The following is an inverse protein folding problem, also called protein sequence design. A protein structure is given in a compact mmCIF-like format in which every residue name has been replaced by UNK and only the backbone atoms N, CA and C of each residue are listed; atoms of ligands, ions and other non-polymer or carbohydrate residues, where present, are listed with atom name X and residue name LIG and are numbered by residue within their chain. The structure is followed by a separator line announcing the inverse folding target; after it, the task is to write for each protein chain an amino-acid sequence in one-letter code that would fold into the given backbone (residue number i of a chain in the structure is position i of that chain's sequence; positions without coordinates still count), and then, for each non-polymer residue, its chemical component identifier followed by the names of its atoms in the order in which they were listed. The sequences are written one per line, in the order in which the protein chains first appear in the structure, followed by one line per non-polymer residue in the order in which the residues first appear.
data_IF_555070599398
#
_entry.id   IF_555070599398
#
_cell.length_a   1.000
_cell.length_b   1.000
_cell.length_c   1.000
_cell.angle_alpha   90.00
_cell.angle_beta   90.00
_cell.angle_gamma   90.00
#
_symmetry.space_group_name_H-M   'P 1'
#
loop_
_entity.id
_entity.type
_entity.pdbx_description
1 polymer ?
#
# COMPACT_ATOMS: atom_id res chain seq x y z
N UNK A 1 -38.03 -2.65 -55.74
CA UNK A 1 -37.33 -1.75 -54.84
C UNK A 1 -35.85 -1.47 -55.11
N UNK A 2 -35.67 -3.12 -55.24
CA UNK A 2 -33.66 -3.34 -55.55
C UNK A 2 -33.24 -2.38 -56.85
N UNK A 3 -33.99 -2.69 -57.93
CA UNK A 3 -33.21 -2.17 -59.53
C UNK A 3 -33.42 -0.65 -59.17
N UNK A 4 -34.38 0.27 -58.69
CA UNK A 4 -34.70 1.67 -58.27
C UNK A 4 -33.18 2.21 -57.61
N UNK A 5 -32.50 1.15 -56.35
CA UNK A 5 -31.64 1.28 -55.35
C UNK A 5 -30.01 1.32 -56.30
N UNK A 6 -30.29 0.14 -57.27
CA UNK A 6 -29.09 0.32 -58.67
C UNK A 6 -29.22 1.17 -59.12
N UNK A 7 -30.01 1.60 -59.81
CA UNK A 7 -30.24 2.38 -60.64
C UNK A 7 -29.74 4.16 -60.32
N UNK A 8 -30.37 3.91 -58.91
CA UNK A 8 -29.73 5.40 -58.19
C UNK A 8 -28.39 5.29 -58.15
N UNK A 9 -27.63 4.24 -57.61
CA UNK A 9 -26.56 3.75 -56.83
C UNK A 9 -25.60 4.28 -58.06
N UNK A 10 -26.00 3.67 -59.76
CA UNK A 10 -25.25 4.01 -60.67
C UNK A 10 -25.24 5.34 -61.08
N UNK A 11 -26.71 5.98 -60.96
CA UNK A 11 -26.59 7.42 -61.51
C UNK A 11 -25.51 8.30 -60.07
N UNK A 12 -25.81 8.32 -59.20
CA UNK A 12 -24.91 9.24 -58.15
C UNK A 12 -23.84 8.56 -57.42
N UNK A 13 -22.92 7.76 -58.37
CA UNK A 13 -21.76 6.88 -58.49
C UNK A 13 -20.60 7.44 -57.28
N UNK A 14 -20.52 9.50 -57.80
CA UNK A 14 -19.78 10.04 -56.65
C UNK A 14 -20.33 9.82 -55.64
N UNK A 15 -21.59 9.93 -55.17
CA UNK A 15 -22.00 10.53 -53.75
C UNK A 15 -21.85 9.03 -52.77
N UNK A 16 -21.91 7.74 -53.82
CA UNK A 16 -22.26 6.82 -53.66
C UNK A 16 -20.84 6.69 -52.52
N UNK A 17 -19.75 6.81 -53.46
CA UNK A 17 -18.49 6.52 -53.27
C UNK A 17 -17.94 6.91 -52.29
N UNK A 18 -18.03 8.57 -52.58
CA UNK A 18 -17.98 9.44 -51.14
C UNK A 18 -18.31 9.09 -49.43
N UNK A 19 -19.54 8.63 -49.61
CA UNK A 19 -20.65 7.65 -48.41
C UNK A 19 -19.88 6.89 -48.10
N UNK A 20 -19.28 5.61 -49.00
CA UNK A 20 -18.60 4.64 -48.83
C UNK A 20 -17.06 5.05 -47.70
N UNK A 21 -16.92 5.54 -48.42
CA UNK A 21 -15.36 6.78 -48.15
C UNK A 21 -15.06 6.83 -46.92
N UNK A 22 -16.21 7.85 -46.30
CA UNK A 22 -16.45 8.50 -45.26
C UNK A 22 -16.58 7.73 -44.03
N UNK A 23 -17.56 6.16 -44.55
CA UNK A 23 -17.77 5.19 -44.13
C UNK A 23 -16.67 4.47 -42.97
N UNK A 24 -15.97 4.35 -44.45
CA UNK A 24 -14.86 3.69 -43.95
C UNK A 24 -13.95 4.02 -43.55
N UNK A 25 -13.87 5.60 -43.20
CA UNK A 25 -13.11 6.59 -42.57
C UNK A 25 -13.56 6.41 -41.08
N UNK A 26 -14.69 6.51 -41.00
CA UNK A 26 -15.43 6.90 -39.60
C UNK A 26 -15.08 5.31 -38.92
N UNK A 27 -15.08 4.03 -39.71
CA UNK A 27 -14.85 2.52 -39.20
C UNK A 27 -13.54 2.69 -38.65
N UNK A 28 -11.99 2.99 -39.45
CA UNK A 28 -10.42 3.36 -39.36
C UNK A 28 -10.40 4.10 -38.17
N UNK A 29 -11.14 5.04 -37.58
CA UNK A 29 -11.33 6.28 -36.68
C UNK A 29 -11.89 5.70 -35.46
N UNK A 30 -13.11 4.60 -35.56
CA UNK A 30 -13.55 4.19 -34.35
C UNK A 30 -12.55 2.62 -34.22
N UNK A 31 -11.77 2.02 -34.93
CA UNK A 31 -10.80 1.06 -35.28
C UNK A 31 -9.71 1.61 -33.97
N UNK A 32 -9.10 2.76 -34.65
CA UNK A 32 -7.98 3.16 -33.61
C UNK A 32 -8.84 3.47 -31.77
N UNK A 33 -9.78 3.63 -31.63
CA UNK A 33 -10.11 3.87 -30.24
C UNK A 33 -10.65 2.25 -29.78
N UNK A 34 -11.07 1.37 -30.13
CA UNK A 34 -11.38 0.06 -29.66
C UNK A 34 -10.29 -0.29 -28.60
N UNK A 35 -10.70 -0.30 -27.58
CA UNK A 35 -9.94 -1.06 -26.40
C UNK A 35 -9.64 -2.16 -27.08
N UNK A 36 -8.64 -2.72 -26.72
CA UNK A 36 -8.00 -4.30 -27.45
C UNK A 36 -7.32 -4.60 -25.87
N UNK A 37 -7.85 -5.40 -25.30
CA UNK A 37 -7.36 -6.20 -23.84
C UNK A 37 -7.04 -7.61 -24.30
N UNK A 38 -6.02 -7.63 -24.23
CA UNK A 38 -5.05 -9.10 -24.41
C UNK A 38 -5.71 -10.47 -24.13
N UNK A 39 -6.24 -9.63 -23.01
CA UNK A 39 -7.16 -10.99 -22.01
C UNK A 39 -8.90 -10.50 -21.61
N UNK A 40 -9.50 -10.99 -22.54
CA UNK A 40 -11.15 -11.05 -21.85
C UNK A 40 -10.68 -10.86 -20.25
N UNK A 41 -11.81 -9.59 -19.58
CA UNK A 41 -11.69 -9.87 -18.10
C UNK A 41 -13.09 -10.97 -17.92
N UNK A 42 -12.70 -12.07 -17.29
CA UNK A 42 -13.76 -13.08 -16.83
C UNK A 42 -14.02 -12.79 -15.01
N UNK A 43 -13.76 -11.99 -14.68
CA UNK A 43 -13.38 -11.69 -13.21
C UNK A 43 -14.92 -11.33 -12.91
N UNK A 44 -15.58 -12.13 -12.14
CA UNK A 44 -16.60 -11.46 -11.29
C UNK A 44 -16.84 -10.31 -10.87
N UNK A 45 -18.07 -9.36 -10.81
CA UNK A 45 -18.02 -8.02 -9.92
C UNK A 45 -17.53 -8.51 -8.24
N UNK A 46 -16.67 -7.97 -7.87
CA UNK A 46 -16.20 -8.64 -6.66
C UNK A 46 -16.05 -7.76 -5.20
N UNK A 47 -16.22 -7.61 -3.99
CA UNK A 47 -15.73 -6.80 -3.17
C UNK A 47 -14.87 -8.10 -2.11
N UNK A 48 -13.50 -7.43 -2.17
CA UNK A 48 -12.81 -7.93 -0.96
C UNK A 48 -12.64 -6.82 0.26
N UNK A 49 -12.60 -7.48 1.30
CA UNK A 49 -12.95 -7.51 2.94
C UNK A 49 -11.36 -7.75 3.35
N UNK A 50 -10.82 -7.06 3.79
CA UNK A 50 -9.17 -8.06 4.68
C UNK A 50 -9.45 -6.95 6.04
N UNK A 51 -9.24 -7.94 7.14
CA UNK A 51 -9.61 -7.58 8.20
C UNK A 51 -7.99 -8.15 9.01
N UNK A 52 -7.47 -7.26 9.85
CA UNK A 52 -6.10 -7.96 10.46
C UNK A 52 -6.58 -7.54 12.23
N UNK A 53 -6.18 -8.95 12.91
CA UNK A 53 -6.13 -9.20 14.20
C UNK A 53 -5.32 -9.95 14.80
N UNK A 54 -3.62 -9.91 14.62
CA UNK A 54 -2.79 -10.88 15.02
C UNK A 54 -2.23 -11.27 16.39
N UNK A 55 -3.64 -10.84 16.95
CA UNK A 55 -3.27 -11.51 18.40
C UNK A 55 -3.93 -12.63 18.27
N UNK A 56 -5.33 -12.68 17.44
CA UNK A 56 -6.03 -14.07 17.46
C UNK A 56 -5.26 -15.09 16.35
N UNK A 57 -5.65 -16.33 17.17
CA UNK A 57 -5.79 -17.65 16.45
C UNK A 57 -6.70 -17.51 15.43
N UNK A 58 -6.34 -18.67 14.21
CA UNK A 58 -7.09 -19.00 13.28
C UNK A 58 -8.80 -19.49 13.78
N UNK A 59 -8.98 -20.44 14.76
CA UNK A 59 -10.00 -20.37 14.95
C UNK A 59 -10.58 -18.74 15.64
N UNK A 60 -10.33 -18.15 16.14
CA UNK A 60 -11.25 -17.47 16.86
C UNK A 60 -11.15 -16.02 15.83
N UNK A 61 -9.98 -15.86 15.31
CA UNK A 61 -10.51 -14.79 13.76
C UNK A 61 -11.49 -15.27 13.17
N UNK A 62 -11.82 -16.65 13.01
CA UNK A 62 -12.90 -17.15 12.37
C UNK A 62 -14.21 -16.61 12.53
N UNK A 63 -14.28 -16.75 14.39
CA UNK A 63 -15.95 -17.07 14.81
C UNK A 63 -15.57 -15.47 15.44
N UNK A 64 -14.81 -14.59 15.79
CA UNK A 64 -15.32 -13.26 16.04
C UNK A 64 -14.81 -12.32 15.22
N UNK A 65 -14.70 -12.58 14.14
CA UNK A 65 -13.95 -11.50 13.02
C UNK A 65 -14.43 -12.25 11.04
N UNK A 66 -14.48 -13.13 11.19
CA UNK A 66 -14.76 -13.35 9.91
C UNK A 66 -16.30 -14.00 9.75
N UNK A 67 -16.91 -14.85 10.37
CA UNK A 67 -18.14 -15.14 10.57
C UNK A 67 -19.13 -13.96 10.69
N UNK A 68 -18.75 -13.09 11.56
CA UNK A 68 -19.91 -12.04 11.72
C UNK A 68 -19.37 -10.99 10.28
N UNK A 69 -18.53 -10.74 9.89
CA UNK A 69 -18.04 -10.13 8.58
C UNK A 69 -19.28 -10.68 7.41
N UNK A 70 -19.06 -12.27 6.91
CA UNK A 70 -20.09 -12.74 6.02
C UNK A 70 -21.39 -12.49 6.45
N UNK A 71 -21.83 -12.82 7.53
CA UNK A 71 -23.36 -12.50 8.22
C UNK A 71 -23.81 -11.26 7.93
N UNK A 72 -22.98 -10.04 8.20
CA UNK A 72 -23.55 -8.63 7.84
C UNK A 72 -23.60 -8.63 6.74
N UNK A 73 -22.81 -9.26 5.52
CA UNK A 73 -22.92 -9.20 4.11
C UNK A 73 -24.50 -10.19 3.96
N UNK A 74 -25.01 -10.64 4.25
CA UNK A 74 -26.13 -11.11 3.56
C UNK A 74 -27.21 -10.13 3.58
N UNK A 75 -27.94 -10.74 2.46
CA UNK A 75 -29.09 -10.47 2.21
C UNK A 75 -29.03 -9.06 1.38
N UNK A 76 -27.44 -8.68 0.60
CA UNK A 76 -27.30 -7.51 0.25
C UNK A 76 -27.91 -7.48 -1.69
N UNK A 77 -28.56 -6.54 -2.15
CA UNK A 77 -29.17 -6.81 -3.32
C UNK A 77 -27.65 -7.08 -3.92
N UNK A 78 -28.31 -7.93 -5.00
CA UNK A 78 -27.17 -8.80 -6.09
C UNK A 78 -25.98 -9.71 -5.41
N UNK A 79 -25.97 -9.80 -4.33
CA UNK A 79 -24.87 -10.91 -3.73
C UNK A 79 -24.74 -12.20 -4.56
N UNK A 80 -24.50 -12.89 -5.35
CA UNK A 80 -24.45 -14.30 -5.13
C UNK A 80 -23.61 -15.49 -4.06
N UNK A 81 -23.09 -14.54 -4.07
CA UNK A 81 -22.35 -15.79 -2.65
C UNK A 81 -20.69 -15.06 -2.25
N UNK A 82 -20.81 -15.46 -1.04
CA UNK A 82 -19.06 -15.16 -0.10
C UNK A 82 -18.39 -16.26 0.36
N UNK A 83 -16.85 -16.19 -0.21
CA UNK A 83 -15.84 -16.59 0.11
C UNK A 83 -14.98 -16.44 1.16
N UNK A 84 -14.46 -17.19 2.23
CA UNK A 84 -13.58 -16.34 3.32
C UNK A 84 -11.95 -17.16 2.93
N UNK A 85 -11.19 -16.61 3.44
CA UNK A 85 -10.21 -17.05 3.72
C UNK A 85 -9.63 -16.38 5.29
N UNK A 86 -9.58 -17.65 6.44
CA UNK A 86 -9.03 -16.89 8.14
C UNK A 86 -7.59 -17.57 8.13
N UNK A 87 -6.62 -16.91 8.50
CA UNK A 87 -5.65 -17.20 9.03
C UNK A 87 -5.25 -16.70 10.31
N UNK A 88 -3.93 -17.07 10.89
CA UNK A 88 -3.13 -16.57 11.94
C UNK A 88 -3.57 -14.82 11.91
N UNK A 89 -4.18 -14.43 12.59
CA UNK A 89 -3.99 -13.11 12.81
C UNK A 89 -4.70 -12.22 11.49
N UNK A 90 -5.23 -12.81 10.22
CA UNK A 90 -5.99 -12.28 9.05
C UNK A 90 -7.37 -13.01 8.66
N UNK A 91 -8.13 -12.67 8.19
CA UNK A 91 -9.10 -12.49 7.57
C UNK A 91 -9.82 -11.84 6.24
N UNK A 92 -9.76 -12.36 4.78
CA UNK A 92 -10.71 -12.20 4.08
C UNK A 92 -11.30 -12.82 3.53
N UNK A 93 -12.65 -11.81 3.62
CA UNK A 93 -13.79 -12.14 3.20
C UNK A 93 -14.19 -11.69 1.47
N UNK A 94 -14.85 -12.60 0.37
CA UNK A 94 -14.69 -11.78 -0.86
C UNK A 94 -16.33 -11.57 -1.26
N UNK A 95 -17.07 -11.08 -1.37
CA UNK A 95 -18.13 -11.12 -1.91
C UNK A 95 -18.64 -10.92 -3.51
N UNK A 96 -19.33 -11.92 -3.61
CA UNK A 96 -19.06 -12.08 -5.37
C UNK A 96 -20.70 -11.50 -5.53
N UNK A 97 -20.85 -10.40 -6.52
CA UNK A 97 -22.57 -9.99 -7.01
C UNK A 97 -22.67 -10.22 -8.37
N UNK A 98 -23.61 -10.14 -8.52
CA UNK A 98 -23.76 -10.58 -10.11
C UNK A 98 -23.24 -9.59 -11.15
N UNK A 99 -23.06 -9.91 -12.11
CA UNK A 99 -22.43 -8.90 -13.48
C UNK A 99 -23.37 -8.00 -14.04
N UNK A 100 -24.78 -8.00 -13.35
CA UNK A 100 -25.38 -6.71 -13.49
C UNK A 100 -25.41 -5.89 -12.45
N UNK A 101 -24.76 -5.82 -11.47
CA UNK A 101 -24.76 -5.29 -10.59
C UNK A 101 -23.59 -4.19 -10.69
N UNK A 102 -23.78 -2.64 -10.29
CA UNK A 102 -22.92 -1.72 -10.31
C UNK A 102 -22.38 -1.72 -9.03
N UNK A 103 -20.11 -2.32 -9.85
CA UNK A 103 -19.41 -2.67 -8.46
C UNK A 103 -19.36 -1.35 -7.52
N UNK A 104 -20.25 0.00 -7.69
CA UNK A 104 -19.93 0.77 -7.01
C UNK A 104 -20.95 0.90 -5.94
N UNK A 105 -22.06 0.72 -6.37
CA UNK A 105 -23.17 -0.08 -5.94
C UNK A 105 -22.91 -0.60 -4.34
N UNK A 106 -22.55 -1.68 -5.28
CA UNK A 106 -22.31 -2.98 -4.18
C UNK A 106 -21.69 -2.81 -3.03
N UNK A 107 -19.86 -2.05 -3.53
CA UNK A 107 -19.25 -1.57 -2.07
C UNK A 107 -19.73 -0.60 -1.31
N UNK A 108 -20.38 0.49 -1.56
CA UNK A 108 -21.46 1.11 -0.78
C UNK A 108 -22.11 0.08 0.36
N UNK A 109 -22.80 -0.65 -0.45
CA UNK A 109 -23.76 -1.24 0.46
C UNK A 109 -22.56 -2.48 1.49
N UNK A 110 -21.76 -2.71 0.69
CA UNK A 110 -20.46 -3.70 1.54
C UNK A 110 -20.35 -2.55 2.76
N UNK A 111 -19.87 -1.46 2.69
CA UNK A 111 -19.75 -0.58 3.46
C UNK A 111 -20.55 0.11 4.65
N UNK A 112 -21.80 0.15 4.05
CA UNK A 112 -22.96 0.59 5.12
C UNK A 112 -22.79 -0.90 6.11
N UNK A 113 -23.00 -2.05 5.85
CA UNK A 113 -23.20 -3.30 6.56
C UNK A 113 -21.92 -3.46 7.12
N UNK A 114 -20.51 -2.83 7.18
CA UNK A 114 -19.53 -2.93 8.04
C UNK A 114 -19.00 -2.02 8.72
N UNK A 115 -19.88 -1.10 8.35
CA UNK A 115 -20.27 -0.15 9.32
C UNK A 115 -20.72 -0.22 10.68
N UNK A 116 -21.98 -1.11 10.22
CA UNK A 116 -23.00 -1.16 11.14
C UNK A 116 -22.70 -2.31 12.05
N UNK A 117 -21.34 -3.14 12.18
CA UNK A 117 -20.96 -4.44 12.96
C UNK A 117 -19.67 -3.85 13.66
N UNK A 118 -19.38 -2.58 13.22
CA UNK A 118 -17.86 -2.16 13.90
C UNK A 118 -17.92 -2.72 15.41
N UNK A 119 -19.09 -2.06 16.02
CA UNK A 119 -19.39 -2.38 17.60
C UNK A 119 -18.92 -3.91 17.81
N UNK A 120 -19.52 -4.70 17.00
CA UNK A 120 -19.14 -6.13 17.27
C UNK A 120 -17.94 -7.19 17.25
N UNK A 121 -16.94 -6.23 16.54
CA UNK A 121 -15.84 -6.83 16.30
C UNK A 121 -15.23 -6.43 17.96
N UNK A 122 -13.86 -6.96 17.85
CA UNK A 122 -13.12 -7.07 18.90
C UNK A 122 -12.35 -5.52 18.86
N UNK A 123 -12.14 -5.42 19.80
CA UNK A 123 -11.13 -3.91 19.75
C UNK A 123 -9.83 -3.79 19.24
N UNK A 124 -10.31 -2.73 18.24
CA UNK A 124 -8.85 -3.14 17.05
C UNK A 124 -8.63 -3.27 15.95
N UNK A 125 -9.64 -4.30 15.54
CA UNK A 125 -10.02 -4.95 14.71
C UNK A 125 -11.21 -3.97 13.40
N UNK A 126 -10.62 -3.23 12.18
CA UNK A 126 -11.13 -2.62 11.52
C UNK A 126 -11.21 -3.18 10.42
N UNK A 127 -12.45 -4.08 9.24
CA UNK A 127 -12.20 -4.69 8.41
C UNK A 127 -12.17 -3.29 7.08
N UNK A 128 -11.42 -3.63 6.42
CA UNK A 128 -10.74 -2.53 5.15
C UNK A 128 -11.20 -3.42 3.88
N UNK A 129 -12.36 -2.95 3.10
CA UNK A 129 -12.48 -3.33 1.29
C UNK A 129 -11.20 -2.57 0.27
N UNK A 130 -10.86 -3.93 -0.06
CA UNK A 130 -9.96 -3.69 -0.55
C UNK A 130 -9.84 -3.17 -1.96
N UNK A 131 -8.82 -2.49 -3.02
CA UNK A 131 -9.27 -1.52 -4.05
C UNK A 131 -10.77 -2.65 -5.31
N UNK A 132 -10.81 -1.64 -5.85
CA UNK A 132 -11.47 -2.57 -7.23
C UNK A 132 -10.37 -2.90 -8.12
N UNK A 133 -10.15 -4.00 -8.05
CA UNK A 133 -9.16 -5.25 -9.06
C UNK A 133 -9.94 -6.56 -8.96
N UNK A 134 -9.17 -6.46 -10.39
CA UNK A 134 -9.94 -7.61 -11.06
C UNK A 134 -8.49 -8.61 -11.25
N UNK A 135 -8.18 -9.91 -11.39
CA UNK A 135 -6.72 -10.44 -11.08
C UNK A 135 -6.29 -10.29 -12.11
N UNK A 136 -6.92 -9.14 -13.40
CA UNK A 136 -5.92 -8.48 -14.55
C UNK A 136 -5.74 -7.19 -14.22
N UNK A 137 -6.67 -6.44 -13.10
CA UNK A 137 -5.95 -5.20 -12.88
C UNK A 137 -4.35 -4.82 -12.67
N UNK A 138 -3.44 -5.82 -12.55
CA UNK A 138 -1.85 -5.64 -12.42
C UNK A 138 -1.54 -4.90 -13.41
N UNK A 139 -1.64 -3.70 -13.89
CA UNK A 139 -1.19 -3.22 -15.15
C UNK A 139 0.41 -2.82 -15.42
N UNK A 140 0.84 -2.55 -14.27
CA UNK A 140 2.56 -2.08 -14.20
C UNK A 140 3.23 -2.67 -12.69
N UNK A 141 4.37 -3.43 -12.83
CA UNK A 141 4.98 -4.09 -12.14
C UNK A 141 6.11 -3.42 -12.28
N UNK A 142 7.07 -2.38 -10.89
CA UNK A 142 8.23 -2.38 -10.92
C UNK A 142 9.05 -2.87 -9.53
N UNK A 143 10.73 -2.74 -10.03
CA UNK A 143 11.05 -2.59 -9.01
C UNK A 143 11.75 -1.83 -8.77
N UNK A 144 12.30 -1.75 -7.24
CA UNK A 144 13.16 -0.45 -6.63
C UNK A 144 14.45 -1.04 -6.27
N UNK A 145 15.25 -0.64 -6.88
CA UNK A 145 16.73 -1.44 -6.03
C UNK A 145 18.02 0.54 -6.41
N UNK A 146 19.53 0.19 -5.56
CA UNK A 146 20.29 0.78 -5.63
C UNK A 146 20.45 0.31 -7.18
N UNK A 147 21.15 1.82 -7.97
CA UNK A 147 22.10 1.86 -8.96
C UNK A 147 23.09 0.49 -8.40
N UNK A 148 23.82 -0.04 -9.41
CA UNK A 148 25.05 -0.16 -9.06
C UNK A 148 26.21 0.80 -9.44
N UNK A 149 27.08 0.39 -7.89
CA UNK A 149 28.28 1.47 -8.07
C UNK A 149 29.20 1.32 -9.09
N UNK A 150 29.50 2.96 -9.49
CA UNK A 150 30.18 2.79 -10.49
C UNK A 150 29.78 2.84 -12.15
N UNK A 151 28.63 2.72 -11.77
CA UNK A 151 27.75 2.92 -13.34
C UNK A 151 27.75 4.39 -13.51
N UNK A 152 27.06 4.96 -15.04
CA UNK A 152 26.80 6.02 -15.16
C UNK A 152 25.84 7.00 -14.42
N UNK A 153 25.12 5.79 -13.71
CA UNK A 153 24.01 6.48 -12.75
C UNK A 153 24.56 6.35 -11.29
N UNK A 154 25.29 6.23 -11.16
CA UNK A 154 25.96 5.79 -9.42
C UNK A 154 27.49 6.00 -9.77
N UNK A 155 27.90 7.27 -9.73
CA UNK A 155 29.67 7.33 -9.40
C UNK A 155 29.60 7.25 -7.67
N UNK A 156 30.41 5.93 -7.42
CA UNK A 156 31.04 6.46 -6.19
C UNK A 156 31.65 7.57 -5.60
N UNK A 157 30.89 8.52 -4.66
CA UNK A 157 31.63 9.72 -4.05
C UNK A 157 31.81 9.55 -2.74
N UNK A 158 33.03 8.99 -2.29
CA UNK A 158 33.28 9.23 -0.80
C UNK A 158 32.32 10.75 0.50
N UNK A 159 31.74 10.61 1.05
CA UNK A 159 31.22 11.38 1.61
C UNK A 159 29.66 11.82 1.28
N UNK A 160 29.72 11.78 -0.09
CA UNK A 160 28.34 12.56 -0.46
C UNK A 160 27.15 11.24 -1.12
N UNK A 161 26.00 12.11 -1.05
CA UNK A 161 24.83 11.33 -1.20
C UNK A 161 25.19 10.27 -2.28
N UNK A 162 25.11 8.59 -2.36
CA UNK A 162 24.44 7.78 -3.10
C UNK A 162 26.24 6.90 -2.65
N UNK A 163 26.21 5.63 -3.52
CA UNK A 163 27.34 4.72 -2.89
C UNK A 163 28.32 5.20 -2.63
N UNK A 164 28.68 4.32 -1.69
CA UNK A 164 30.40 4.55 -1.08
C UNK A 164 31.38 3.48 -1.38
N UNK A 165 32.86 3.53 -1.58
CA UNK A 165 33.80 2.86 -1.36
C UNK A 165 33.79 1.87 -0.86
N UNK A 166 33.29 1.91 0.47
CA UNK A 166 33.28 0.71 1.85
C UNK A 166 31.92 -0.60 1.41
N UNK A 167 30.83 0.00 0.51
CA UNK A 167 29.57 -0.78 0.24
C UNK A 167 28.52 -0.16 0.89
N UNK A 168 28.88 1.00 2.13
CA UNK A 168 27.55 1.77 2.65
C UNK A 168 26.94 2.43 1.56
N UNK A 169 25.77 3.41 1.81
CA UNK A 169 25.17 3.88 0.79
C UNK A 169 24.85 5.44 1.79
N UNK A 170 25.29 6.52 1.00
CA UNK A 170 24.58 7.52 1.99
C UNK A 170 23.37 8.25 1.51
N UNK A 171 22.26 8.18 1.66
CA UNK A 171 20.88 9.17 1.59
C UNK A 171 20.85 10.13 1.08
N UNK A 172 20.06 11.09 0.75
CA UNK A 172 20.17 12.29 0.18
C UNK A 172 19.87 13.11 1.48
N UNK A 173 19.26 12.55 2.17
CA UNK A 173 19.51 13.20 3.39
C UNK A 173 20.63 13.51 4.47
N UNK A 174 21.57 12.74 3.89
CA UNK A 174 22.59 12.46 4.62
C UNK A 174 23.00 11.23 5.79
N UNK A 175 21.93 10.42 5.60
CA UNK A 175 21.85 8.92 6.61
C UNK A 175 22.87 7.83 5.75
N UNK A 176 23.79 7.46 6.58
CA UNK A 176 24.91 6.75 6.06
C UNK A 176 23.94 4.77 6.58
N UNK A 177 23.87 4.42 5.36
CA UNK A 177 23.23 3.05 5.46
C UNK A 177 24.37 1.69 5.02
N UNK A 178 25.20 1.29 6.06
CA UNK A 178 25.98 0.06 6.68
C UNK A 178 25.06 -1.08 6.47
N UNK A 179 23.90 -1.08 6.72
CA UNK A 179 23.53 -2.95 6.86
C UNK A 179 22.33 -3.07 5.37
N UNK A 180 22.72 -4.17 4.96
CA UNK A 180 21.70 -4.76 3.81
C UNK A 180 19.90 -4.47 4.28
N UNK A 181 19.65 -4.60 5.26
CA UNK A 181 18.82 -4.38 6.14
C UNK A 181 18.18 -3.30 6.55
N UNK A 182 18.93 -2.11 6.60
CA UNK A 182 19.09 -0.81 6.26
C UNK A 182 18.66 -0.12 5.15
N UNK A 183 19.68 -0.85 3.87
CA UNK A 183 19.23 -0.04 3.17
C UNK A 183 17.87 -0.46 2.63
N UNK A 184 17.68 -1.93 2.71
CA UNK A 184 16.23 -2.38 2.23
C UNK A 184 15.08 -1.75 2.96
N UNK A 185 15.49 -1.38 3.94
CA UNK A 185 14.18 -0.51 4.73
C UNK A 185 13.91 0.99 4.34
N UNK A 186 14.90 1.18 3.56
CA UNK A 186 15.31 2.88 3.23
C UNK A 186 14.44 2.74 1.90
N UNK A 187 14.58 2.27 0.88
CA UNK A 187 13.90 1.74 -0.34
C UNK A 187 12.71 1.53 -0.24
N UNK A 188 12.44 0.60 0.64
CA UNK A 188 10.54 0.18 0.92
C UNK A 188 10.16 1.54 1.29
N UNK A 189 10.72 2.33 2.59
CA UNK A 189 10.52 3.92 2.86
C UNK A 189 10.64 4.65 1.45
N UNK A 190 11.06 4.96 0.25
CA UNK A 190 10.77 5.54 -0.67
C UNK A 190 9.68 4.96 -1.19
N UNK A 191 9.63 3.67 -1.58
CA UNK A 191 8.54 3.02 -2.65
C UNK A 191 7.01 3.60 -1.43
N UNK A 192 7.10 3.68 -0.44
CA UNK A 192 5.57 3.76 0.23
C UNK A 192 5.26 5.38 0.45
N UNK A 193 6.33 5.84 0.62
CA UNK A 193 6.12 7.55 0.85
C UNK A 193 6.62 8.41 -0.11
N UNK A 194 7.29 8.03 -1.13
CA UNK A 194 7.44 9.42 -2.07
C UNK A 194 6.87 8.79 -3.75
N UNK A 195 7.45 7.25 -3.94
CA UNK A 195 6.95 6.63 -5.51
C UNK A 195 5.49 6.43 -5.40
N UNK A 196 4.66 5.47 -4.33
CA UNK A 196 3.31 5.43 -4.35
C UNK A 196 2.42 6.29 -4.17
N UNK A 197 3.13 7.13 -3.34
CA UNK A 197 2.09 8.72 -3.29
C UNK A 197 2.18 9.51 -4.62
N UNK A 198 3.39 9.60 -5.65
CA UNK A 198 2.85 9.56 -6.62
C UNK A 198 2.38 9.78 -7.95
N UNK A 199 2.49 8.21 -7.84
CA UNK A 199 1.82 7.45 -8.54
C UNK A 199 0.23 7.31 -8.61
N UNK A 200 -0.01 7.40 -7.37
CA UNK A 200 -1.45 7.46 -6.78
C UNK A 200 -2.19 8.88 -7.41
N UNK A 201 -1.22 10.22 -7.74
CA UNK A 201 -1.78 11.13 -8.54
C UNK A 201 -2.20 10.73 -10.25
N UNK A 202 -2.06 9.88 -10.67
CA UNK A 202 -2.07 9.52 -11.71
C UNK A 202 -3.26 9.27 -11.93
N UNK A 203 -4.46 9.72 -12.61
CA UNK A 203 -5.34 9.63 -13.43
C UNK A 203 -5.42 7.98 -13.58
N UNK A 204 -6.82 7.18 -13.33
CA UNK A 204 -6.61 5.86 -13.70
C UNK A 204 -6.64 4.92 -12.90
N UNK A 205 -5.21 5.38 -11.97
CA UNK A 205 -4.94 4.38 -10.73
C UNK A 205 -5.72 4.24 -9.87
N UNK A 206 -6.21 3.08 -9.34
CA UNK A 206 -6.83 2.80 -8.19
C UNK A 206 -6.28 2.46 -6.97
N UNK A 207 -4.71 1.89 -7.14
CA UNK A 207 -3.70 1.20 -5.80
C UNK A 207 -2.66 1.15 -6.34
N UNK A 208 -1.65 1.28 -5.44
CA UNK A 208 -0.15 1.08 -5.17
C UNK A 208 0.06 -0.13 -4.67
N UNK A 209 0.01 -0.94 -4.60
CA UNK A 209 0.75 -2.12 -3.46
C UNK A 209 2.41 -1.75 -3.27
N UNK A 210 2.88 -2.91 -2.27
CA UNK A 210 4.58 -2.94 -2.25
C UNK A 210 3.92 -3.93 -1.18
N UNK A 211 5.67 -4.64 -1.66
CA UNK A 211 5.81 -5.93 -1.43
C UNK A 211 7.46 -6.43 -1.27
N UNK A 212 7.65 -6.58 -0.21
CA UNK A 212 8.70 -6.86 0.00
C UNK A 212 9.25 -5.73 0.64
N UNK A 213 10.59 -6.26 0.62
CA UNK A 213 11.66 -4.86 1.39
C UNK A 213 11.27 -5.00 3.13
N UNK A 214 11.64 -3.94 3.95
CA UNK A 214 11.87 -4.03 5.09
C UNK A 214 10.90 -2.40 5.63
N UNK A 215 9.59 -2.43 6.06
CA UNK A 215 9.18 -1.48 6.79
C UNK A 215 9.61 -1.30 8.13
N UNK A 216 10.14 0.18 8.16
CA UNK A 216 10.67 0.89 8.89
C UNK A 216 10.07 0.84 10.46
N UNK A 217 10.17 0.68 11.03
CA UNK A 217 10.17 0.74 13.02
C UNK A 217 10.61 0.92 13.83
N UNK A 218 10.47 1.44 14.65
CA UNK A 218 11.01 1.23 16.47
C UNK A 218 11.19 -0.01 16.73
N UNK A 219 11.89 -0.37 17.19
CA UNK A 219 11.94 -1.79 17.92
C UNK A 219 12.19 -1.43 19.32
N UNK A 220 11.31 -1.35 20.21
CA UNK A 220 11.42 -1.13 21.62
C UNK A 220 11.45 -3.18 21.90
N UNK A 221 12.59 -3.33 22.91
CA UNK A 221 12.67 -4.65 23.27
C UNK A 221 12.88 -4.39 25.03
N UNK A 222 11.74 -4.25 25.68
CA UNK A 222 12.13 -4.70 27.42
C UNK A 222 12.66 -5.89 27.77
N UNK A 223 13.70 -5.77 28.65
CA UNK A 223 14.21 -6.92 29.48
C UNK A 223 13.27 -7.01 30.75
N UNK A 224 12.60 -8.32 30.69
CA UNK A 224 11.85 -8.65 31.90
C UNK A 224 12.19 -8.84 32.96
N UNK A 225 13.74 -9.22 33.37
CA UNK A 225 14.52 -8.89 34.09
C UNK A 225 14.51 -7.61 35.28
N UNK A 226 14.92 -6.70 34.17
CA UNK A 226 15.19 -5.24 34.79
C UNK A 226 13.54 -4.59 35.00
N UNK A 227 12.29 -5.13 34.22
CA UNK A 227 11.27 -4.85 34.40
C UNK A 227 10.68 -5.22 35.85
N UNK A 228 11.18 -6.87 36.37
CA UNK A 228 10.68 -6.92 37.27
C UNK A 228 11.12 -6.61 38.30
N UNK A 229 12.49 -6.17 38.55
CA UNK A 229 13.39 -5.37 39.14
C UNK A 229 12.49 -3.90 39.55
N UNK A 230 12.31 -3.55 38.51
CA UNK A 230 11.40 -2.04 38.98
C UNK A 230 10.11 -2.08 39.46
N UNK A 231 9.17 -3.67 39.33
CA UNK A 231 7.86 -4.09 39.34
C UNK A 231 7.21 -3.21 38.47
N UNK A 232 7.20 -3.10 37.01
CA UNK A 232 6.73 -2.88 36.25
C UNK A 232 6.25 -3.85 35.23
N UNK A 233 5.43 -3.89 34.53
CA UNK A 233 5.35 -4.87 33.57
C UNK A 233 5.13 -4.60 32.10
N UNK A 234 5.08 -5.19 31.01
CA UNK A 234 4.81 -4.98 29.54
C UNK A 234 3.89 -3.85 29.30
N UNK A 235 2.93 -4.21 29.81
CA UNK A 235 1.99 -3.00 29.65
C UNK A 235 2.05 -1.46 30.25
N UNK A 236 2.73 -1.79 31.07
CA UNK A 236 3.26 -0.20 31.78
C UNK A 236 4.13 0.67 30.74
N UNK A 237 5.10 0.06 29.84
CA UNK A 237 5.91 0.64 29.07
C UNK A 237 5.23 0.54 27.84
N UNK A 238 3.98 -0.35 27.46
CA UNK A 238 2.94 0.31 26.11
C UNK A 238 2.07 1.35 26.22
N UNK A 239 1.87 1.65 27.37
CA UNK A 239 0.57 2.78 28.15
C UNK A 239 1.63 3.71 27.91
N UNK A 240 3.32 4.14 28.62
CA UNK A 240 3.99 4.98 28.86
C UNK A 240 4.25 5.39 27.26
N UNK A 241 4.66 4.96 26.32
CA UNK A 241 4.70 4.93 24.83
C UNK A 241 3.74 5.55 24.79
N UNK A 242 2.40 4.91 24.74
CA UNK A 242 1.04 6.08 23.91
C UNK A 242 1.18 7.19 24.48
N UNK A 243 1.04 7.35 26.03
CA UNK A 243 1.10 8.87 26.37
C UNK A 243 2.16 9.76 26.16
N UNK A 244 3.53 9.44 25.54
CA UNK A 244 4.18 9.92 25.27
C UNK A 244 4.29 10.27 24.32
N UNK A 245 3.49 10.18 23.00
CA UNK A 245 3.75 10.10 21.44
C UNK A 245 2.11 10.58 20.76
N UNK A 246 1.70 11.51 21.83
CA UNK A 246 0.67 12.13 21.59
C UNK A 246 0.62 13.74 21.19
N UNK A 247 0.08 14.60 20.18
CA UNK A 247 -0.39 15.47 20.30
C UNK A 247 -1.50 15.81 20.41
N UNK A 248 -1.82 16.93 21.23
CA UNK A 248 -2.84 17.34 22.10
C UNK A 248 -2.42 18.96 21.60
N UNK A 249 -3.68 19.76 20.93
CA UNK A 249 -3.96 20.95 21.35
C UNK A 249 -4.93 21.31 22.48
N UNK A 250 -4.35 21.94 23.45
CA UNK A 250 -4.55 23.03 24.07
C UNK A 250 -5.22 24.11 24.03
N UNK A 251 -6.13 24.67 24.58
CA UNK A 251 -7.01 25.68 24.28
C UNK A 251 -6.32 26.84 24.06
N UNK A 252 -6.85 27.76 24.04
CA UNK A 252 -5.71 29.67 23.79
C UNK A 252 -5.98 29.97 25.23
N UNK A 253 -4.70 30.75 25.03
CA UNK A 253 -4.43 31.41 26.59
C UNK A 253 -4.33 32.97 25.53
N UNK A 254 -4.88 33.87 26.56
CA UNK A 254 -5.61 34.70 26.12
C UNK A 254 -4.64 35.70 26.93
N UNK A 255 -3.45 36.22 26.63
CA UNK A 255 -2.39 37.35 27.76
C UNK A 255 -2.52 38.49 26.92
N UNK A 256 -2.56 39.59 27.62
CA UNK A 256 -2.65 41.13 27.00
C UNK A 256 -3.50 41.26 25.58
N UNK A 257 -4.57 40.81 25.51
CA UNK A 257 -5.90 41.20 24.21
C UNK A 257 -5.18 39.87 23.26
N UNK A 258 -4.04 39.38 23.21
CA UNK A 258 -3.98 38.46 22.03
C UNK A 258 -4.15 37.00 22.61
N UNK A 259 -4.27 36.59 21.69
CA UNK A 259 -4.84 35.00 21.65
C UNK A 259 -3.54 33.82 21.20
N UNK A 260 -3.60 33.40 22.39
CA UNK A 260 -1.86 32.17 21.90
C UNK A 260 -2.78 30.68 22.31
N UNK A 261 -2.10 30.09 20.84
CA UNK A 261 -2.83 28.59 20.31
C UNK A 261 -1.73 27.86 21.42
N UNK A 262 -1.73 26.97 22.50
CA UNK A 262 -1.14 26.32 23.32
C UNK A 262 -1.39 24.77 22.61
N UNK A 263 -0.37 24.70 22.10
CA UNK A 263 0.19 22.87 21.47
C UNK A 263 1.26 22.24 22.63
N UNK A 264 0.94 20.88 22.65
CA UNK A 264 1.90 20.00 23.00
C UNK A 264 2.05 19.17 21.75
N UNK A 265 3.19 19.20 21.55
CA UNK A 265 3.10 18.02 20.15
C UNK A 265 4.28 17.28 21.12
N UNK A 266 4.21 16.46 21.31
CA UNK A 266 4.94 15.11 22.30
C UNK A 266 5.23 14.01 21.50
N UNK A 267 4.97 14.12 19.92
CA UNK A 267 4.96 13.21 19.04
C UNK A 267 6.61 12.41 19.29
N UNK A 268 6.81 11.34 18.83
CA UNK A 268 8.23 10.48 18.72
C UNK A 268 8.79 11.07 17.11
N UNK A 269 10.21 11.68 17.50
CA UNK A 269 10.52 11.75 16.42
C UNK A 269 12.24 11.09 16.23
N UNK A 270 12.62 10.78 17.20
CA UNK A 270 14.09 10.49 17.03
C UNK A 270 14.44 8.87 18.33
N UNK A 271 15.28 8.31 18.12
CA UNK A 271 15.23 7.38 19.41
C UNK A 271 15.95 7.95 20.84
N UNK A 272 16.40 8.44 20.56
CA UNK A 272 16.68 9.47 21.81
C UNK A 272 15.49 9.61 22.63
N UNK A 273 14.21 10.07 21.81
CA UNK A 273 13.22 11.09 22.66
C UNK A 273 12.54 9.52 23.25
N UNK A 274 12.62 8.36 22.21
CA UNK A 274 11.84 6.77 23.19
C UNK A 274 13.04 6.59 24.29
N UNK A 275 13.87 6.44 24.10
CA UNK A 275 14.95 6.24 24.92
C UNK A 275 14.56 7.09 26.31
N UNK A 276 14.61 8.34 26.58
CA UNK A 276 14.24 8.97 27.51
C UNK A 276 12.72 9.74 27.69
N UNK A 277 11.65 8.47 27.30
CA UNK A 277 10.57 8.55 27.58
C UNK A 277 10.24 8.31 29.61
N UNK A 278 9.62 8.60 30.05
CA UNK A 278 9.25 7.89 31.36
C UNK A 278 8.22 7.37 31.46
N UNK A 279 8.52 6.23 32.16
CA UNK A 279 7.53 4.76 32.02
C UNK A 279 6.66 5.02 33.28
N UNK A 280 7.94 5.61 34.38
CA UNK A 280 7.28 5.37 35.84
C UNK A 280 7.60 6.41 36.65
N UNK A 281 7.33 6.53 38.01
CA UNK A 281 8.09 7.86 38.89
C UNK A 281 8.38 6.70 40.25
N UNK A 282 9.29 6.61 40.43
CA UNK A 282 9.57 6.15 41.94
C UNK A 282 9.98 6.69 43.39
N UNK A 283 9.24 7.15 44.17
CA UNK A 283 9.64 8.09 45.11
C UNK A 283 10.74 9.47 44.26
N UNK A 284 9.87 9.98 43.35
CA UNK A 284 10.45 11.11 42.81
C UNK A 284 11.80 11.27 42.00
N UNK A 285 12.01 10.01 41.75
CA UNK A 285 12.85 9.26 40.51
C UNK A 285 12.35 8.76 39.12
N UNK A 286 12.57 9.77 37.87
CA UNK A 286 11.81 9.47 36.96
C UNK A 286 12.79 7.81 36.48
N UNK A 287 11.63 6.52 36.09
CA UNK A 287 12.34 5.67 35.77
C UNK A 287 12.28 5.99 33.71
N UNK A 288 13.01 5.66 33.22
CA UNK A 288 13.30 6.12 31.76
C UNK A 288 13.07 4.79 30.99
N UNK A 289 12.56 4.67 29.66
CA UNK A 289 12.94 3.53 28.68
C UNK A 289 14.16 2.54 28.82
N UNK A 290 15.37 3.94 28.66
CA UNK A 290 16.69 3.20 28.28
C UNK A 290 16.84 2.44 30.10
N UNK A 291 16.36 2.91 30.93
CA UNK A 291 16.49 1.52 32.15
C UNK A 291 16.24 0.37 32.06
N UNK A 292 14.89 -0.21 31.62
CA UNK A 292 14.51 -1.33 31.55
C UNK A 292 14.14 -2.01 29.91
N UNK A 293 14.50 -1.08 28.87
CA UNK A 293 14.26 -1.72 27.43
C UNK A 293 15.66 -1.38 26.48
N UNK A 294 15.67 -1.90 25.55
CA UNK A 294 16.65 -1.49 24.31
C UNK A 294 15.99 -0.92 23.14
N UNK A 295 16.62 -0.08 22.45
CA UNK A 295 15.74 0.77 21.70
C UNK A 295 16.59 0.47 20.22
N UNK A 296 16.13 0.46 19.14
CA UNK A 296 16.79 -0.14 17.69
C UNK A 296 15.29 0.03 16.95
N UNK A 297 16.06 0.58 15.56
CA UNK A 297 15.54 0.47 14.62
C UNK A 297 15.70 -0.62 13.59
N UNK A 298 14.45 -1.24 13.42
CA UNK A 298 14.13 -2.39 12.91
C UNK A 298 13.07 -2.35 11.92
N UNK A 299 12.95 -3.81 11.15
CA UNK A 299 12.05 -4.12 10.03
C UNK A 299 10.61 -5.09 10.82
N UNK A 300 10.11 -4.29 10.29
CA UNK A 300 8.71 -5.21 10.60
C UNK A 300 8.64 -6.44 10.13
N UNK A 301 8.03 -7.76 10.63
CA UNK A 301 8.26 -9.16 10.01
C UNK A 301 7.59 -9.14 9.38
N UNK A 302 8.12 -10.04 7.91
CA UNK A 302 7.95 -10.30 6.95
C UNK A 302 6.88 -10.72 6.37
N UNK A 303 5.41 -10.05 5.60
CA UNK A 303 4.65 -11.84 4.89
C UNK A 303 4.50 -11.56 3.51
N UNK A 304 5.37 -11.12 3.36
CA UNK A 304 5.81 -11.54 1.89
C UNK A 304 7.58 -11.27 1.34
N UNK A 305 7.88 -12.02 -0.02
CA UNK A 305 9.02 -11.71 -0.51
C UNK A 305 9.02 -11.70 -1.66
N UNK A 306 9.66 -11.11 -2.70
CA UNK A 306 9.64 -11.06 -4.14
C UNK A 306 11.47 -11.69 -4.55
N UNK A 307 11.47 -11.91 -5.52
CA UNK A 307 12.62 -12.36 -6.57
C UNK A 307 12.43 -11.62 -7.84
N UNK A 308 13.31 -11.17 -7.97
CA UNK A 308 13.40 -10.96 -10.04
C UNK A 308 14.92 -11.52 -10.51
N UNK A 309 14.96 -11.47 -11.78
CA UNK A 309 16.29 -11.96 -12.21
C UNK A 309 16.44 -10.80 -13.46
N UNK A 310 17.44 -9.94 -13.62
CA UNK A 310 18.02 -9.04 -14.36
C UNK A 310 18.49 -9.91 -15.78
N UNK A 311 17.30 -9.62 -16.85
CA UNK A 311 17.80 -9.47 -17.85
C UNK A 311 17.83 -10.74 -17.94
N UNK A 312 17.82 -11.31 -19.78
CA UNK A 312 18.23 -12.81 -20.11
C UNK A 312 19.41 -12.83 -20.72
N UNK A 313 19.73 -11.88 -20.65
CA UNK A 313 21.49 -12.12 -21.05
C UNK A 313 22.89 -11.99 -20.45
N UNK A 314 22.06 -12.04 -19.17
CA UNK A 314 23.34 -11.78 -17.99
C UNK A 314 23.99 -13.23 -17.06
N UNK A 315 23.14 -14.71 -17.36
CA UNK A 315 23.68 -15.68 -17.30
C UNK A 315 23.52 -15.81 -15.46
N UNK A 316 23.57 -14.91 -14.75
CA UNK A 316 23.69 -14.79 -13.55
C UNK A 316 22.45 -14.26 -12.79
N UNK A 317 22.09 -15.65 -11.91
CA UNK A 317 21.50 -15.56 -11.04
C UNK A 317 22.04 -14.37 -9.75
N UNK A 318 21.19 -13.53 -9.84
CA UNK A 318 21.52 -12.30 -9.32
C UNK A 318 20.63 -11.99 -7.74
N UNK A 319 21.62 -12.92 -6.49
CA UNK A 319 21.12 -13.05 -5.22
C UNK A 319 19.90 -12.19 -4.91
N UNK A 320 18.99 -12.44 -4.76
CA UNK A 320 17.72 -12.28 -3.62
C UNK A 320 17.85 -10.41 -3.88
N UNK A 321 17.42 -9.94 -5.00
CA UNK A 321 16.98 -8.80 -5.19
C UNK A 321 15.41 -8.66 -3.78
N UNK A 322 15.71 -7.51 -3.14
CA UNK A 322 14.42 -7.28 -2.47
C UNK A 322 13.61 -6.13 -2.69
N UNK A 323 12.92 -6.66 -3.87
CA UNK A 323 12.00 -5.98 -4.68
C UNK A 323 10.66 -5.47 -4.04
N UNK A 324 10.48 -4.20 -4.16
CA UNK A 324 9.19 -3.71 -3.79
C UNK A 324 8.22 -3.90 -4.98
N UNK A 325 7.06 -4.94 -5.45
CA UNK A 325 6.22 -4.61 -6.14
C UNK A 325 5.17 -4.28 -6.13
N UNK A 326 4.41 -2.98 -6.96
CA UNK A 326 3.50 -2.35 -6.87
C UNK A 326 2.39 -2.61 -8.16
N UNK A 327 1.27 -2.78 -7.41
CA UNK A 327 0.08 -3.04 -8.63
C UNK A 327 -0.47 -2.24 -8.87
N UNK A 328 -1.14 -1.38 -9.99
CA UNK A 328 -2.25 -0.57 -10.40
C UNK A 328 -3.24 -1.00 -11.24
N UNK A 329 -4.54 -1.29 -10.84
CA UNK A 329 -5.11 -1.89 -11.95
C UNK A 329 -5.87 -0.70 -12.99
N UNK A 330 -6.01 -0.75 -14.24
CA UNK A 330 -6.51 0.01 -14.83
C UNK A 330 -5.79 1.40 -15.33
N UNK A 331 -4.69 1.14 -15.48
CA UNK A 331 -4.08 2.14 -16.48
C UNK A 331 -3.90 2.01 -17.41
N UNK A 332 -4.71 2.86 -18.33
CA UNK A 332 -5.08 2.97 -19.88
C UNK A 332 -3.80 4.10 -20.16
N UNK A 333 -2.62 4.07 -19.76
CA UNK A 333 -1.04 5.11 -19.53
C UNK A 333 -0.56 4.33 -20.65
N UNK A 334 0.30 4.89 -21.24
CA UNK A 334 0.59 4.91 -22.50
C UNK A 334 1.22 3.79 -23.69
N UNK A 335 -0.25 4.21 -24.51
CA UNK A 335 0.42 3.77 -25.78
C UNK A 335 1.32 4.60 -26.11
N UNK A 336 2.65 3.72 -26.36
CA UNK A 336 4.17 3.71 -26.78
C UNK A 336 5.53 3.52 -26.18
N UNK A 337 5.76 3.38 -24.99
CA UNK A 337 6.80 2.73 -24.33
C UNK A 337 6.66 2.10 -23.24
N UNK A 338 6.55 0.72 -23.10
CA UNK A 338 6.86 -0.83 -22.33
C UNK A 338 8.56 -0.12 -22.04
N UNK A 339 8.92 0.38 -21.39
CA UNK A 339 10.37 0.42 -20.49
C UNK A 339 10.16 0.62 -19.23
N UNK A 340 10.41 -0.24 -18.86
CA UNK A 340 10.61 -0.07 -16.83
C UNK A 340 11.09 0.85 -16.43
N UNK A 341 10.44 1.84 -15.45
CA UNK A 341 10.80 2.88 -15.10
C UNK A 341 11.63 2.70 -13.99
N UNK A 342 13.12 2.37 -14.51
CA UNK A 342 13.83 2.41 -13.27
C UNK A 342 14.06 3.52 -12.29
N UNK A 343 13.44 3.96 -10.91
CA UNK A 343 14.04 4.74 -10.45
C UNK A 343 15.31 4.88 -9.82
N UNK A 344 16.47 5.02 -10.46
CA UNK A 344 17.28 5.11 -9.70
C UNK A 344 17.52 6.17 -8.65
N UNK A 345 17.78 6.15 -7.52
CA UNK A 345 18.16 6.58 -6.85
C UNK A 345 19.54 6.82 -6.39
#
# INVERSE_FOLDING_TARGET
MLAKLIDGSVRHRYLVLFIIAAIAAFGLFQLKKLPIDAVPDITNNQVQINSVAPELSPVNMEKLVTFPVETSLAGIPGLETTRSITRNGFSQVVAIFSDDTDIYFARQQVGERLNQIGDALPQGVQPTMGPISTGLGEVLMWSIRYAEPGTKDAKVRDGKPGPQSDGSYITPEGQRLTTETAKAAYLRTVQDWIVALQMRTVPGIAGVDSIGGYQKKYLVQPDPAKLSSYGLSFMDVADALERNNLSVGANYVNRGGEAFLARVDARITSIDQIENAVIADRAGVPIRLSDVASVSIGGELRTGASSGVKGANTGRLVERERTAVVSAPNINILKGRTRPVVVAL
#
